data_IF_673352884095
#
_entry.id   IF_673352884095
#
_cell.length_a   1.000
_cell.length_b   1.000
_cell.length_c   1.000
_cell.angle_alpha   90.00
_cell.angle_beta   90.00
_cell.angle_gamma   90.00
#
_symmetry.space_group_name_H-M   'P 1'
#
loop_
_entity.id
_entity.type
_entity.pdbx_description
1 polymer ?
#
# COMPACT_ATOMS: atom_id res chain seq x y z
N UNK A 1 -28.13 24.35 -54.02
CA UNK A 1 -26.88 23.46 -53.73
C UNK A 1 -27.64 22.48 -54.07
N UNK A 2 -26.68 21.11 -54.73
CA UNK A 2 -26.68 19.83 -55.17
C UNK A 2 -26.58 18.70 -53.77
N UNK A 3 -27.19 17.53 -53.88
CA UNK A 3 -27.33 16.93 -52.79
C UNK A 3 -25.85 16.50 -52.20
N UNK A 4 -25.22 16.65 -53.17
CA UNK A 4 -23.68 16.11 -52.71
C UNK A 4 -23.02 17.32 -51.24
N UNK A 5 -23.79 18.50 -52.52
CA UNK A 5 -22.81 19.40 -51.07
C UNK A 5 -23.60 20.07 -50.40
N UNK A 6 -24.64 19.50 -49.23
CA UNK A 6 -25.51 19.30 -48.39
C UNK A 6 -24.51 18.20 -47.60
N UNK A 7 -24.26 17.30 -48.37
CA UNK A 7 -23.71 16.04 -47.63
C UNK A 7 -22.23 16.23 -47.51
N UNK A 8 -21.63 16.49 -48.29
CA UNK A 8 -20.06 17.57 -47.45
C UNK A 8 -20.18 18.60 -46.32
N UNK A 9 -21.28 19.32 -46.49
CA UNK A 9 -21.41 20.17 -45.61
C UNK A 9 -21.22 20.07 -44.28
N UNK A 10 -22.78 18.84 -44.12
CA UNK A 10 -22.78 17.90 -42.76
C UNK A 10 -21.78 17.00 -42.29
N UNK A 11 -21.20 16.38 -43.30
CA UNK A 11 -19.18 15.76 -42.84
C UNK A 11 -18.73 16.76 -42.27
N UNK A 12 -18.30 17.30 -42.92
CA UNK A 12 -17.50 18.79 -41.96
C UNK A 12 -17.94 19.23 -40.68
N UNK A 13 -19.13 19.58 -40.67
CA UNK A 13 -19.83 20.08 -39.17
C UNK A 13 -19.54 18.94 -38.69
N UNK A 14 -19.82 17.67 -38.83
CA UNK A 14 -19.77 16.37 -37.77
C UNK A 14 -17.88 16.25 -37.42
N UNK A 15 -17.64 16.22 -38.70
CA UNK A 15 -15.59 16.23 -38.04
C UNK A 15 -15.18 17.37 -37.45
N UNK A 16 -16.25 18.89 -37.66
CA UNK A 16 -15.32 19.84 -36.65
C UNK A 16 -16.11 19.89 -35.10
N UNK A 17 -17.05 19.52 -34.72
CA UNK A 17 -17.41 19.10 -33.47
C UNK A 17 -16.69 17.72 -33.01
N UNK A 18 -16.95 16.69 -33.77
CA UNK A 18 -16.32 15.69 -32.93
C UNK A 18 -14.78 16.00 -32.35
N UNK A 19 -13.94 16.53 -33.38
CA UNK A 19 -12.63 17.53 -33.54
C UNK A 19 -12.65 17.87 -32.28
N UNK A 20 -13.84 19.29 -31.76
CA UNK A 20 -13.73 20.30 -30.73
C UNK A 20 -13.93 19.44 -29.21
N UNK A 21 -15.11 18.10 -29.40
CA UNK A 21 -14.98 17.40 -28.56
C UNK A 21 -13.82 16.62 -28.03
N UNK A 22 -13.40 15.81 -28.64
CA UNK A 22 -11.62 15.25 -28.48
C UNK A 22 -11.06 15.94 -28.11
N UNK A 23 -10.81 17.65 -28.66
CA UNK A 23 -9.41 18.18 -28.07
C UNK A 23 -10.03 18.46 -26.74
N UNK A 24 -11.38 19.10 -26.02
CA UNK A 24 -11.55 19.56 -24.93
C UNK A 24 -12.11 18.04 -24.22
N UNK A 25 -12.12 17.17 -24.37
CA UNK A 25 -11.53 15.77 -23.29
C UNK A 25 -10.80 15.59 -23.14
N UNK A 26 -9.05 15.54 -24.11
CA UNK A 26 -8.29 15.71 -24.13
C UNK A 26 -7.44 16.45 -23.24
N UNK A 27 -7.95 17.44 -23.05
CA UNK A 27 -7.13 18.90 -22.28
C UNK A 27 -8.06 18.81 -20.53
N UNK A 28 -9.45 18.28 -20.67
CA UNK A 28 -9.72 17.86 -19.09
C UNK A 28 -8.90 17.01 -18.56
N UNK A 29 -8.66 15.46 -19.02
CA UNK A 29 -7.75 14.95 -18.70
C UNK A 29 -6.77 15.33 -18.48
N UNK A 30 -5.92 16.18 -19.14
CA UNK A 30 -4.68 16.61 -18.79
C UNK A 30 -4.42 16.90 -17.61
N UNK A 31 -5.77 18.51 -17.59
CA UNK A 31 -6.15 19.23 -16.29
C UNK A 31 -6.26 18.40 -15.22
N UNK A 32 -6.91 17.32 -15.47
CA UNK A 32 -7.02 16.18 -13.98
C UNK A 32 -5.81 15.31 -14.13
N UNK A 33 -5.11 14.98 -15.06
CA UNK A 33 -3.93 14.26 -14.52
C UNK A 33 -2.90 15.47 -13.82
N UNK A 34 -2.36 16.68 -14.21
CA UNK A 34 -1.76 17.68 -13.81
C UNK A 34 -2.42 17.56 -12.57
N UNK A 35 -3.63 17.85 -12.00
CA UNK A 35 -4.25 18.23 -10.53
C UNK A 35 -3.83 16.75 -10.12
N UNK A 36 -3.92 15.96 -10.13
CA UNK A 36 -3.67 14.52 -9.84
C UNK A 36 -2.08 14.56 -9.22
N UNK A 37 -0.91 14.94 -10.21
CA UNK A 37 0.40 14.87 -9.84
C UNK A 37 0.38 15.76 -8.75
N UNK A 38 -0.29 17.16 -8.79
CA UNK A 38 -0.09 18.40 -7.72
C UNK A 38 -0.75 17.88 -6.21
N UNK A 39 -1.75 16.97 -6.50
CA UNK A 39 -1.93 16.46 -5.12
C UNK A 39 -0.92 15.50 -4.39
N UNK A 40 -0.67 14.33 -5.58
CA UNK A 40 0.20 13.46 -5.08
C UNK A 40 1.65 14.17 -4.84
N UNK A 41 1.94 15.01 -5.21
CA UNK A 41 3.12 15.99 -4.55
C UNK A 41 3.24 17.02 -3.72
N UNK A 42 1.87 16.94 -3.23
CA UNK A 42 1.18 17.85 -2.16
C UNK A 42 1.02 16.88 -0.92
N UNK A 43 1.14 15.69 -0.88
CA UNK A 43 0.91 15.05 0.45
C UNK A 43 2.18 15.37 1.27
N UNK A 44 1.59 16.02 1.85
CA UNK A 44 2.71 16.95 3.02
C UNK A 44 3.80 15.92 3.60
N UNK A 45 5.00 16.31 2.95
CA UNK A 45 5.67 15.27 3.78
C UNK A 45 6.56 16.24 4.86
N UNK A 46 6.58 16.23 6.23
CA UNK A 46 6.90 16.63 7.09
C UNK A 46 8.75 17.12 7.05
N UNK A 47 9.02 17.85 6.47
CA UNK A 47 10.42 18.19 6.33
C UNK A 47 11.94 18.24 7.66
N UNK A 48 11.02 18.37 8.95
CA UNK A 48 11.31 17.78 10.14
C UNK A 48 12.45 16.31 10.49
N UNK A 49 13.14 16.57 11.03
CA UNK A 49 13.39 15.09 11.38
C UNK A 49 13.09 14.23 12.60
N UNK A 50 13.41 13.42 13.11
CA UNK A 50 12.81 12.40 13.54
C UNK A 50 13.40 13.41 15.34
N UNK A 51 14.97 13.61 15.57
CA UNK A 51 14.69 14.51 16.58
C UNK A 51 14.14 15.58 16.64
N UNK A 52 13.12 16.15 15.95
CA UNK A 52 12.44 17.20 16.35
C UNK A 52 11.13 17.30 16.68
N UNK A 53 10.77 15.71 16.75
CA UNK A 53 9.20 15.95 17.36
C UNK A 53 9.67 15.25 19.14
N UNK A 54 8.61 16.00 19.96
CA UNK A 54 8.30 15.41 21.03
C UNK A 54 8.08 14.33 21.39
N UNK A 55 7.02 13.65 20.25
CA UNK A 55 6.02 12.40 20.22
C UNK A 55 4.92 12.39 21.40
N UNK A 56 4.98 13.31 21.84
CA UNK A 56 3.76 13.85 22.74
C UNK A 56 2.78 14.12 21.77
N UNK A 57 1.65 13.30 22.37
CA UNK A 57 -0.03 14.23 21.67
C UNK A 57 -0.25 13.79 19.45
N UNK A 58 -0.16 15.08 19.52
CA UNK A 58 -0.41 15.24 18.29
C UNK A 58 0.96 15.61 17.29
N UNK A 59 2.23 15.87 18.25
CA UNK A 59 3.53 16.23 17.63
C UNK A 59 4.51 15.23 17.29
N UNK A 60 4.15 14.27 16.63
CA UNK A 60 5.08 13.10 15.56
C UNK A 60 4.46 13.52 14.48
N UNK A 61 6.01 12.85 13.40
CA UNK A 61 5.22 12.86 12.03
C UNK A 61 4.00 12.03 11.35
N UNK A 62 3.44 12.12 10.54
CA UNK A 62 2.48 11.20 9.62
C UNK A 62 2.74 10.16 9.15
N UNK A 63 4.12 10.08 8.81
CA UNK A 63 4.60 9.38 7.69
C UNK A 63 6.30 8.71 8.61
N UNK A 64 6.66 7.99 8.27
CA UNK A 64 7.70 7.06 8.88
C UNK A 64 8.92 7.75 8.89
N UNK A 65 9.34 8.50 9.34
CA UNK A 65 10.63 9.33 9.02
C UNK A 65 11.86 9.02 8.39
N UNK A 66 11.97 8.15 6.92
CA UNK A 66 12.73 7.24 6.47
C UNK A 66 12.97 8.39 5.16
N UNK A 67 13.73 8.08 4.51
CA UNK A 67 14.52 8.11 3.40
C UNK A 67 13.12 8.01 2.14
N UNK A 68 12.35 8.85 1.69
CA UNK A 68 11.18 7.79 0.64
C UNK A 68 11.65 8.33 -0.60
N UNK A 69 12.59 6.58 -1.11
CA UNK A 69 12.99 6.71 -2.59
C UNK A 69 12.19 5.95 -3.89
N UNK A 70 11.70 6.00 -4.20
CA UNK A 70 10.62 5.29 -5.49
C UNK A 70 11.40 4.37 -6.33
N UNK A 71 11.01 3.41 -6.20
CA UNK A 71 11.63 1.99 -7.09
C UNK A 71 10.39 1.29 -7.75
N UNK A 72 11.04 0.56 -8.73
CA UNK A 72 9.76 0.03 -9.91
C UNK A 72 9.99 -1.62 -9.53
N UNK A 73 8.65 -2.17 -8.80
CA UNK A 73 8.66 -3.48 -8.75
C UNK A 73 8.00 -4.04 -9.98
N UNK A 74 8.58 -5.43 -10.70
CA UNK A 74 7.15 -6.02 -11.73
C UNK A 74 7.21 -7.16 -10.81
N UNK A 75 5.19 -7.40 -10.66
CA UNK A 75 4.99 -8.23 -9.79
C UNK A 75 4.67 -9.38 -10.80
N UNK A 76 5.30 -10.57 -9.98
CA UNK A 76 5.09 -12.11 -10.60
C UNK A 76 4.37 -12.97 -9.81
N UNK A 77 3.96 -14.01 -10.73
CA UNK A 77 3.27 -15.45 -10.51
C UNK A 77 4.50 -16.16 -9.42
N UNK A 78 3.66 -15.67 -7.98
CA UNK A 78 4.73 -17.21 -7.19
C UNK A 78 4.68 -18.30 -6.62
N UNK A 79 5.59 -18.80 -6.66
CA UNK A 79 4.86 -20.25 -5.98
C UNK A 79 5.06 -19.92 -4.19
N UNK A 80 5.64 -19.02 -3.85
CA UNK A 80 5.97 -19.05 -2.76
C UNK A 80 3.99 -17.78 -2.05
N UNK A 81 4.25 -17.65 -0.20
CA UNK A 81 3.12 -17.07 0.35
C UNK A 81 1.73 -17.81 0.08
N UNK A 82 1.72 -19.09 -0.10
CA UNK A 82 0.81 -19.66 -0.28
C UNK A 82 -0.44 -19.66 1.03
N UNK A 83 -1.51 -20.72 0.62
CA UNK A 83 -2.53 -20.88 1.96
C UNK A 83 -2.20 -21.72 2.65
N UNK A 84 -1.53 -23.02 2.41
CA UNK A 84 -1.61 -24.24 3.20
C UNK A 84 -0.77 -25.16 3.11
N UNK A 85 0.26 -24.63 1.95
CA UNK A 85 1.38 -25.56 1.92
C UNK A 85 2.05 -25.42 3.21
N UNK A 86 3.36 -26.92 3.71
CA UNK A 86 3.74 -26.82 5.05
C UNK A 86 5.00 -25.67 5.09
N UNK A 87 5.35 -25.03 3.84
CA UNK A 87 6.57 -23.70 3.97
C UNK A 87 5.81 -22.67 4.22
N UNK A 88 4.11 -22.44 3.96
CA UNK A 88 3.48 -20.92 3.89
C UNK A 88 3.72 -20.99 4.95
N UNK A 89 3.47 -20.96 6.17
CA UNK A 89 3.28 -20.23 7.89
C UNK A 89 4.94 -19.52 7.87
N UNK A 90 6.12 -20.24 7.36
CA UNK A 90 7.30 -19.54 7.56
C UNK A 90 7.40 -18.46 6.19
N UNK A 91 7.31 -18.59 5.50
CA UNK A 91 7.01 -17.48 3.85
C UNK A 91 6.44 -16.65 4.55
N UNK A 92 5.29 -16.75 4.90
CA UNK A 92 4.06 -15.71 5.34
C UNK A 92 5.17 -14.60 6.78
N UNK A 93 5.54 -15.75 7.17
CA UNK A 93 6.34 -14.34 8.84
C UNK A 93 7.53 -14.04 8.11
N UNK A 94 8.22 -14.26 7.08
CA UNK A 94 8.95 -13.67 6.57
C UNK A 94 8.50 -12.26 5.78
N UNK A 95 7.57 -11.37 6.23
CA UNK A 95 6.72 -10.50 5.70
C UNK A 95 7.06 -9.18 7.02
N UNK A 96 7.35 -10.22 8.23
CA UNK A 96 7.18 -9.67 9.34
C UNK A 96 8.33 -8.61 9.58
N UNK A 97 8.40 -7.98 10.19
CA UNK A 97 9.70 -6.92 10.38
C UNK A 97 10.11 -7.29 12.04
N UNK A 98 11.61 -6.82 12.73
CA UNK A 98 11.84 -7.19 13.98
C UNK A 98 10.76 -6.90 14.94
N UNK A 99 10.31 -7.92 15.80
CA UNK A 99 9.41 -7.27 16.79
C UNK A 99 8.32 -6.78 16.34
N UNK A 100 7.69 -6.64 15.17
CA UNK A 100 6.28 -7.25 14.11
C UNK A 100 5.57 -6.05 14.31
N UNK A 101 5.08 -5.17 13.52
CA UNK A 101 3.91 -4.14 13.34
C UNK A 101 3.89 -3.24 14.01
N UNK A 102 4.90 -2.89 14.93
CA UNK A 102 4.47 -1.85 15.71
C UNK A 102 6.13 -1.67 15.83
N UNK A 103 6.33 0.14 16.18
CA UNK A 103 7.76 0.85 16.31
C UNK A 103 7.55 1.53 17.46
N UNK A 104 8.63 1.83 18.06
CA UNK A 104 8.52 2.78 19.41
C UNK A 104 9.63 3.66 18.87
N UNK A 105 8.97 4.90 19.16
CA UNK A 105 10.23 6.39 19.01
C UNK A 105 9.47 7.04 19.70
N UNK A 106 10.99 8.23 20.51
CA UNK A 106 10.63 8.81 20.67
C UNK A 106 11.34 8.69 22.33
N UNK A 107 11.87 9.46 22.91
CA UNK A 107 12.13 9.86 24.37
C UNK A 107 11.77 8.45 25.41
N UNK A 108 10.33 8.53 25.23
CA UNK A 108 9.24 7.51 25.78
C UNK A 108 8.40 6.26 25.53
N UNK A 109 9.83 5.74 24.49
CA UNK A 109 9.46 4.72 23.54
C UNK A 109 7.80 4.44 23.06
N UNK A 110 7.25 6.02 22.35
CA UNK A 110 5.71 5.69 22.06
C UNK A 110 5.53 4.84 20.77
N UNK A 111 4.80 3.61 21.14
CA UNK A 111 4.36 2.93 20.44
C UNK A 111 3.59 3.24 19.29
N UNK A 112 4.00 3.00 17.99
CA UNK A 112 2.75 3.33 16.74
C UNK A 112 2.77 2.25 15.83
N UNK A 113 1.71 1.83 15.28
CA UNK A 113 1.82 1.01 14.31
C UNK A 113 1.98 1.59 12.64
N UNK A 114 2.65 1.36 12.13
CA UNK A 114 3.15 1.53 11.14
C UNK A 114 2.07 1.11 9.31
N UNK A 115 1.65 1.59 8.61
CA UNK A 115 0.80 1.17 8.05
C UNK A 115 1.19 -0.08 6.86
N UNK A 116 2.24 0.10 6.31
CA UNK A 116 2.56 -1.23 5.87
C UNK A 116 2.99 -2.29 6.49
N UNK A 117 3.51 -2.02 7.66
CA UNK A 117 3.82 -3.64 8.43
C UNK A 117 2.57 -4.00 9.09
N UNK A 118 1.71 -3.29 9.42
CA UNK A 118 0.28 -3.52 10.29
C UNK A 118 -0.56 -4.12 9.07
N UNK A 119 -0.40 -3.70 8.02
CA UNK A 119 -1.37 -4.37 6.67
C UNK A 119 -0.87 -6.09 6.66
N UNK A 120 0.44 -6.08 6.31
CA UNK A 120 1.10 -7.32 6.29
C UNK A 120 0.76 -8.66 7.72
N UNK A 121 0.79 -7.83 8.77
CA UNK A 121 0.53 -8.24 9.98
C UNK A 121 -0.83 -8.88 9.97
N UNK A 122 -1.97 -8.18 9.46
CA UNK A 122 -3.28 -8.27 9.20
C UNK A 122 -3.50 -9.57 8.40
N UNK A 123 -3.23 -9.46 6.97
CA UNK A 123 -2.65 -10.23 6.03
C UNK A 123 -2.29 -11.59 6.76
N UNK A 124 -1.43 -11.47 7.43
CA UNK A 124 -0.50 -13.19 8.29
C UNK A 124 -1.69 -13.60 9.23
N UNK A 125 -2.49 -12.71 9.60
CA UNK A 125 -3.66 -13.29 10.61
C UNK A 125 -4.61 -14.06 9.44
N UNK A 126 -4.98 -13.21 8.56
CA UNK A 126 -6.34 -13.85 7.81
C UNK A 126 -5.81 -14.72 7.01
N UNK A 127 -4.64 -15.39 6.45
CA UNK A 127 -3.93 -16.64 6.12
C UNK A 127 -4.50 -17.63 7.09
N UNK A 128 -3.57 -17.35 8.13
CA UNK A 128 -4.07 -18.42 9.40
C UNK A 128 -5.38 -19.05 9.88
N UNK A 129 -6.88 -18.03 9.63
CA UNK A 129 -7.71 -17.94 9.32
C UNK A 129 -8.56 -18.86 8.33
N UNK A 130 -8.21 -18.67 7.55
CA UNK A 130 -8.10 -18.98 6.50
C UNK A 130 -8.00 -20.86 6.52
N UNK A 131 -7.16 -21.05 6.69
CA UNK A 131 -6.37 -22.09 6.73
C UNK A 131 -6.73 -23.36 7.81
N UNK A 132 -7.02 -22.44 8.99
CA UNK A 132 -7.90 -23.20 10.68
C UNK A 132 -9.15 -23.27 10.61
N UNK A 133 -9.64 -22.41 9.52
CA UNK A 133 -11.42 -22.06 9.71
C UNK A 133 -11.82 -21.18 10.80
N UNK A 134 -12.58 -20.41 9.91
CA UNK A 134 -13.20 -19.30 10.97
C UNK A 134 -14.00 -19.51 12.46
N UNK A 135 -14.22 -20.22 11.98
CA UNK A 135 -15.31 -21.04 13.80
C UNK A 135 -14.41 -21.68 14.71
N UNK A 136 -12.90 -22.03 14.31
CA UNK A 136 -12.15 -22.49 15.15
C UNK A 136 -11.36 -21.11 16.11
N UNK A 137 -11.17 -20.29 15.94
CA UNK A 137 -10.89 -19.16 15.94
C UNK A 137 -11.63 -18.28 17.18
N UNK A 138 -10.89 -18.15 18.56
CA UNK A 138 -11.46 -17.26 19.53
C UNK A 138 -12.58 -16.09 19.32
N UNK A 139 -13.61 -15.62 19.81
CA UNK A 139 -14.17 -14.46 19.64
C UNK A 139 -13.20 -12.73 19.21
N UNK A 140 -12.39 -12.59 19.91
CA UNK A 140 -11.45 -11.69 20.45
C UNK A 140 -10.68 -11.62 18.81
N UNK A 141 -10.05 -13.31 18.27
CA UNK A 141 -9.77 -12.80 17.12
C UNK A 141 -10.44 -12.49 15.95
N UNK A 142 -11.76 -13.50 15.99
CA UNK A 142 -12.66 -13.05 14.96
C UNK A 142 -12.95 -11.04 15.20
N UNK A 143 -12.96 -11.10 15.93
CA UNK A 143 -13.55 -9.40 15.94
C UNK A 143 -12.21 -8.53 15.83
N UNK A 144 -10.77 -8.84 15.77
CA UNK A 144 -9.75 -8.34 15.29
C UNK A 144 -9.89 -8.43 13.70
N UNK A 145 -9.90 -9.41 13.21
CA UNK A 145 -10.08 -9.76 11.60
C UNK A 145 -10.81 -8.83 11.24
N UNK A 146 -11.93 -8.91 11.63
CA UNK A 146 -13.20 -8.10 10.87
C UNK A 146 -12.88 -6.70 11.14
N UNK A 147 -12.07 -5.84 11.90
CA UNK A 147 -11.54 -4.97 12.34
C UNK A 147 -10.48 -4.38 10.78
N UNK A 148 -9.21 -5.58 10.69
CA UNK A 148 -8.52 -5.67 9.73
C UNK A 148 -9.29 -5.81 8.15
N UNK A 149 -9.99 -6.53 7.82
CA UNK A 149 -10.69 -6.25 6.81
C UNK A 149 -10.96 -4.33 6.46
N UNK A 150 -11.66 -3.96 7.37
CA UNK A 150 -11.81 -2.80 7.26
C UNK A 150 -10.71 -2.15 6.98
N UNK A 151 -9.70 -2.13 7.81
CA UNK A 151 -8.93 -1.04 7.60
C UNK A 151 -7.66 -1.54 6.19
N UNK A 152 -7.76 -2.56 5.98
CA UNK A 152 -7.39 -2.86 4.61
C UNK A 152 -8.12 -2.40 3.07
N UNK A 153 -9.52 -2.54 3.50
CA UNK A 153 -11.01 -1.85 2.31
C UNK A 153 -10.14 -0.27 2.47
N UNK A 154 -10.16 0.54 3.85
CA UNK A 154 -9.96 1.61 3.61
C UNK A 154 -8.17 1.83 2.85
N UNK A 155 -7.22 1.39 3.08
CA UNK A 155 -5.94 1.80 2.73
C UNK A 155 -5.91 1.50 1.14
N UNK A 156 -6.84 0.45 0.69
CA UNK A 156 -6.50 0.62 -0.85
C UNK A 156 -7.35 0.93 -1.64
N UNK A 157 -8.67 1.95 -0.92
CA UNK A 157 -9.09 2.55 -1.25
C UNK A 157 -8.72 4.11 -1.44
N UNK A 158 -7.99 4.67 -0.72
CA UNK A 158 -6.90 5.74 -0.32
C UNK A 158 -5.88 6.34 -0.62
N UNK A 159 -4.87 4.60 -1.09
CA UNK A 159 -3.71 4.67 -1.62
C UNK A 159 -3.68 3.59 -3.00
N UNK A 160 -4.48 3.08 -3.38
CA UNK A 160 -4.50 2.24 -4.40
C UNK A 160 -3.60 2.60 -6.23
N UNK A 161 -2.82 1.57 -6.32
CA UNK A 161 -2.27 1.44 -7.84
C UNK A 161 -2.61 1.41 -8.82
N UNK A 162 -3.22 2.54 -10.03
CA UNK A 162 -4.44 2.99 -11.00
C UNK A 162 -3.34 1.96 -11.88
N UNK A 163 -2.26 1.83 -11.92
CA UNK A 163 -1.49 0.73 -12.87
C UNK A 163 -2.06 -0.27 -13.29
N UNK A 164 -2.51 -0.02 -14.84
CA UNK A 164 -3.11 -1.30 -15.71
C UNK A 164 -2.09 -2.73 -15.82
N UNK A 165 -3.14 -3.37 -15.49
CA UNK A 165 -2.80 -4.90 -15.63
C UNK A 165 -2.52 -5.28 -16.89
N UNK A 166 -1.32 -6.03 -17.81
CA UNK A 166 -1.11 -6.18 -19.37
C UNK A 166 -2.25 -7.49 -19.66
N UNK A 167 -2.70 -6.80 -20.59
CA UNK A 167 -3.58 -8.47 -21.17
C UNK A 167 -4.95 -8.48 -21.44
N UNK A 168 -5.35 -9.34 -21.67
CA UNK A 168 -6.79 -9.73 -21.44
C UNK A 168 -7.05 -10.86 -20.04
N UNK A 169 -6.97 -10.86 -18.98
CA UNK A 169 -6.89 -11.54 -17.96
C UNK A 169 -7.67 -12.97 -17.93
N UNK A 170 -9.08 -12.73 -19.14
CA UNK A 170 -9.56 -13.83 -18.90
C UNK A 170 -8.90 -14.78 -19.73
N UNK A 171 -8.01 -14.54 -20.25
CA UNK A 171 -7.94 -15.21 -21.59
C UNK A 171 -6.30 -15.76 -21.61
N UNK A 172 -5.16 -15.15 -19.65
CA UNK A 172 -3.95 -15.37 -20.17
C UNK A 172 -4.09 -16.28 -18.99
N UNK A 173 -2.69 -17.31 -19.06
CA UNK A 173 -2.28 -18.78 -18.99
C UNK A 173 -1.44 -18.21 -18.01
N UNK A 174 -1.49 -17.87 -16.92
CA UNK A 174 -1.06 -17.55 -15.56
C UNK A 174 0.51 -18.68 -15.18
N UNK A 175 0.45 -19.50 -15.42
CA UNK A 175 1.03 -20.95 -15.50
C UNK A 175 2.41 -20.21 -16.34
N UNK A 176 1.86 -20.65 -17.49
CA UNK A 176 2.99 -19.59 -18.95
C UNK A 176 3.20 -17.74 -18.91
N UNK A 177 2.66 -17.17 -18.37
CA UNK A 177 2.53 -15.94 -18.51
C UNK A 177 2.60 -14.98 -17.39
N UNK A 178 3.90 -14.90 -16.33
CA UNK A 178 3.84 -15.32 -15.11
C UNK A 178 4.41 -13.55 -14.48
N UNK A 179 5.02 -12.67 -15.76
CA UNK A 179 5.43 -11.56 -15.51
C UNK A 179 3.96 -10.27 -15.74
N UNK A 180 3.77 -10.01 -14.53
CA UNK A 180 2.54 -8.58 -14.48
C UNK A 180 3.00 -7.58 -14.63
N UNK A 181 1.94 -6.50 -14.62
CA UNK A 181 2.72 -5.13 -14.53
C UNK A 181 4.14 -4.63 -13.52
N UNK A 182 4.56 -3.60 -13.75
CA UNK A 182 5.14 -2.58 -13.28
C UNK A 182 4.52 -1.69 -12.72
N UNK A 183 4.88 -1.47 -11.16
CA UNK A 183 4.58 -0.50 -10.41
C UNK A 183 5.50 -0.06 -10.12
N UNK A 184 4.92 1.28 -9.72
CA UNK A 184 6.38 2.45 -8.84
C UNK A 184 5.85 2.23 -7.11
N UNK A 185 6.52 2.14 -6.41
CA UNK A 185 6.30 1.59 -4.79
C UNK A 185 7.38 2.73 -4.05
N UNK A 186 7.07 2.90 -3.04
CA UNK A 186 7.75 3.70 -2.43
C UNK A 186 8.85 2.50 -1.72
N UNK A 187 10.51 2.43 -1.63
CA UNK A 187 11.15 1.27 -1.43
C UNK A 187 11.12 1.54 -0.07
N UNK A 188 10.79 0.00 0.49
CA UNK A 188 10.11 -0.68 1.62
C UNK A 188 11.46 -0.72 2.50
N UNK A 189 12.89 -0.75 2.23
CA UNK A 189 14.21 -1.37 2.92
C UNK A 189 14.38 -0.35 3.99
N UNK A 190 14.49 0.59 3.54
CA UNK A 190 15.14 1.92 4.61
C UNK A 190 13.64 1.35 6.00
N UNK A 191 12.15 1.31 5.57
CA UNK A 191 11.44 1.04 6.43
C UNK A 191 11.67 -0.06 7.81
N UNK A 192 11.94 -0.86 6.89
CA UNK A 192 12.08 -2.36 7.92
C UNK A 192 13.57 -2.43 7.92
N UNK A 193 14.20 -1.69 7.98
CA UNK A 193 15.68 -1.00 8.64
C UNK A 193 15.71 -0.30 9.84
N UNK A 194 14.56 0.56 9.57
CA UNK A 194 14.22 1.42 10.68
C UNK A 194 13.77 0.70 11.76
N UNK A 195 12.52 -0.36 11.18
CA UNK A 195 11.91 -1.30 12.34
C UNK A 195 12.95 -2.00 13.12
N UNK A 196 13.49 -2.38 12.43
CA UNK A 196 14.69 -3.26 13.28
C UNK A 196 15.97 -2.34 14.15
N UNK A 197 16.17 -1.59 13.72
CA UNK A 197 16.81 -0.53 14.88
C UNK A 197 16.53 -0.14 15.93
N UNK A 198 15.11 0.42 15.76
CA UNK A 198 13.79 0.99 16.89
C UNK A 198 13.22 -0.45 17.57
N UNK A 199 13.23 -1.51 17.17
CA UNK A 199 12.72 -2.52 18.07
C UNK A 199 14.15 -2.88 19.06
N UNK A 200 15.28 -2.99 18.54
CA UNK A 200 16.64 -3.08 19.45
C UNK A 200 17.07 -1.95 20.54
N UNK A 201 16.44 -0.68 20.12
CA UNK A 201 16.54 0.31 21.23
C UNK A 201 15.62 0.33 22.30
N UNK A 202 14.17 0.05 21.51
CA UNK A 202 13.77 -0.49 22.50
C UNK A 202 13.60 -1.81 23.87
N UNK A 203 14.69 -2.72 23.03
CA UNK A 203 14.44 -3.97 23.68
C UNK A 203 15.88 -3.82 25.35
N UNK A 204 16.66 -3.03 24.85
CA UNK A 204 17.39 -2.13 25.34
C UNK A 204 16.90 -1.35 26.66
N UNK A 205 15.82 -0.69 25.91
CA UNK A 205 15.42 0.67 26.94
C UNK A 205 14.31 -0.27 27.87
N UNK A 206 14.11 -1.26 27.60
CA UNK A 206 12.72 -2.01 27.98
C UNK A 206 13.44 -3.26 29.37
N UNK A 207 14.35 -3.36 28.98
CA UNK A 207 15.67 -4.20 29.67
C UNK A 207 16.24 -3.47 31.13
N UNK A 208 16.68 -1.89 30.55
CA UNK A 208 17.33 -1.50 31.61
C UNK A 208 16.03 -0.92 32.54
N UNK A 209 15.37 -0.59 32.25
CA UNK A 209 13.83 -0.01 33.20
C UNK A 209 12.98 -1.43 33.73
N UNK A 210 13.47 -2.21 33.79
CA UNK A 210 12.90 -3.77 34.23
C UNK A 210 11.42 -3.75 33.87
N UNK A 211 11.18 -3.21 32.27
CA UNK A 211 10.05 -3.52 31.39
C UNK A 211 9.90 -4.92 31.45
N UNK A 212 8.79 -6.04 31.52
CA UNK A 212 8.26 -6.93 31.13
C UNK A 212 8.55 -7.31 29.68
N UNK A 213 8.92 -8.44 29.27
CA UNK A 213 8.23 -8.82 27.69
C UNK A 213 6.33 -9.30 27.85
N UNK A 214 5.98 -7.83 27.50
CA UNK A 214 4.51 -8.65 27.04
C UNK A 214 4.71 -9.02 25.26
N UNK A 215 4.63 -10.35 25.44
CA UNK A 215 4.15 -11.00 23.96
C UNK A 215 2.92 -10.28 23.27
N UNK A 216 2.97 -9.52 22.33
CA UNK A 216 1.95 -8.95 21.79
C UNK A 216 1.21 -10.08 20.95
N UNK A 217 1.08 -10.99 21.21
CA UNK A 217 0.24 -12.02 20.04
C UNK A 217 -1.46 -11.69 20.30
#
# INVERSE_FOLDING_TARGET
>A
MSGGQKRQILALVFLGAASLYLTWSLVTLAQDVQLLMSLQQRRGYDTRKEDDFSYVGSDHPTRLPIEEKLVKLVVQESVHYGISDPESADEWLWTASVGDGHVRIGKDERMFAVVAFHELHCLRSMRSAIQNGWQSLPLGRQRHILHCYNYLRQWTLCAGDATLEPGDFMQRNFTKHRIGATHTCVDWLPAYEMMKDKWLEWEQFRKSHGIAHHDVD
#
